data_IF_883433616295
#
_entry.id   IF_883433616295
#
_cell.length_a   1.000
_cell.length_b   1.000
_cell.length_c   1.000
_cell.angle_alpha   90.00
_cell.angle_beta   90.00
_cell.angle_gamma   90.00
#
_symmetry.space_group_name_H-M   'P 1'
#
loop_
_entity.id
_entity.type
_entity.pdbx_description
1 polymer ?
#
# COMPACT_ATOMS: atom_id res chain seq x y z
N UNK A 1 51.76 8.59 -19.65
CA UNK A 1 50.88 9.16 -19.37
C UNK A 1 49.11 8.85 -19.77
N UNK A 2 49.11 8.03 -20.71
CA UNK A 2 47.69 7.65 -21.17
C UNK A 2 47.10 6.85 -20.07
N UNK A 3 48.17 5.88 -19.28
CA UNK A 3 47.92 4.42 -18.80
C UNK A 3 47.53 5.14 -17.11
N UNK A 4 48.15 6.63 -16.90
CA UNK A 4 48.26 7.15 -15.31
C UNK A 4 46.41 7.81 -15.44
N UNK A 5 46.05 8.86 -16.63
CA UNK A 5 44.85 9.41 -16.94
C UNK A 5 43.49 8.01 -17.02
N UNK A 6 43.85 6.81 -17.23
CA UNK A 6 43.03 5.77 -17.40
C UNK A 6 42.51 5.39 -15.93
N UNK A 7 43.70 5.55 -15.12
CA UNK A 7 43.81 4.94 -13.60
C UNK A 7 43.07 5.79 -12.56
N UNK A 8 43.30 7.64 -13.16
CA UNK A 8 42.46 8.47 -12.29
C UNK A 8 40.79 8.02 -12.02
N UNK A 9 40.46 8.18 -13.76
CA UNK A 9 39.01 7.60 -14.06
C UNK A 9 38.32 6.74 -13.48
N UNK A 10 38.99 5.66 -13.21
CA UNK A 10 39.21 4.30 -12.69
C UNK A 10 37.97 4.29 -11.47
N UNK A 11 39.48 4.76 -10.56
CA UNK A 11 39.51 4.85 -9.07
C UNK A 11 38.29 6.16 -8.99
N UNK A 12 38.09 7.13 -9.89
CA UNK A 12 37.28 7.92 -9.52
C UNK A 12 35.77 7.46 -9.55
N UNK A 13 35.66 6.94 -10.40
CA UNK A 13 34.28 6.12 -10.71
C UNK A 13 33.68 5.48 -9.74
N UNK A 14 34.82 4.25 -8.82
CA UNK A 14 34.77 3.31 -7.97
C UNK A 14 34.42 4.18 -6.72
N UNK A 15 35.27 5.16 -6.60
CA UNK A 15 34.86 6.38 -5.12
C UNK A 15 33.37 6.95 -5.44
N UNK A 16 32.91 7.04 -6.21
CA UNK A 16 31.92 7.78 -6.63
C UNK A 16 30.59 6.81 -6.12
N UNK A 17 30.90 5.00 -7.03
CA UNK A 17 29.78 4.15 -6.40
C UNK A 17 30.07 4.02 -5.08
N UNK A 18 31.06 3.84 -4.41
CA UNK A 18 31.22 3.69 -2.92
C UNK A 18 30.91 4.56 -2.38
N UNK A 19 30.75 6.29 -2.85
CA UNK A 19 30.18 6.63 -1.53
C UNK A 19 28.70 6.93 -1.81
N UNK A 20 28.00 7.13 -2.88
CA UNK A 20 26.54 6.52 -3.22
C UNK A 20 26.13 5.33 -2.41
N UNK A 21 26.74 4.20 -2.53
CA UNK A 21 26.71 2.52 -2.03
C UNK A 21 26.49 3.03 -0.40
N UNK A 22 27.33 4.01 0.32
CA UNK A 22 27.40 4.14 1.87
C UNK A 22 25.93 5.06 1.64
N UNK A 23 26.08 6.35 1.29
CA UNK A 23 25.20 7.08 1.48
C UNK A 23 23.82 6.61 1.44
N UNK A 24 23.42 5.55 0.44
CA UNK A 24 22.22 4.49 0.42
C UNK A 24 21.92 3.59 1.43
N UNK A 25 23.12 3.07 1.82
CA UNK A 25 23.03 2.52 3.52
C UNK A 25 22.60 3.59 4.73
N UNK A 26 23.22 4.36 4.81
CA UNK A 26 23.25 5.71 5.37
C UNK A 26 21.40 6.09 5.67
N UNK A 27 20.90 6.08 4.45
CA UNK A 27 19.82 6.67 4.25
C UNK A 27 18.80 5.39 4.75
N UNK A 28 19.21 3.92 4.27
CA UNK A 28 18.26 2.99 4.44
C UNK A 28 18.48 3.01 5.89
N UNK A 29 19.72 3.10 6.68
CA UNK A 29 19.05 3.05 8.15
C UNK A 29 19.00 3.77 8.79
N UNK A 30 18.91 5.43 8.44
CA UNK A 30 17.62 6.57 8.84
C UNK A 30 16.24 6.03 8.85
N UNK A 31 16.00 5.44 7.56
CA UNK A 31 14.43 5.16 7.17
C UNK A 31 14.53 3.90 8.10
N UNK A 32 15.30 3.37 8.32
CA UNK A 32 14.73 1.80 8.96
C UNK A 32 14.53 2.13 10.83
N UNK A 33 15.41 3.12 11.36
CA UNK A 33 14.94 4.02 12.60
C UNK A 33 14.02 4.37 12.70
N UNK A 34 13.52 5.67 11.77
CA UNK A 34 12.37 6.25 11.66
C UNK A 34 11.14 5.36 10.68
N UNK A 35 11.03 4.36 10.72
CA UNK A 35 9.80 3.42 10.24
C UNK A 35 9.00 3.41 11.00
N UNK A 36 8.85 2.76 12.52
CA UNK A 36 7.67 2.49 12.61
C UNK A 36 7.30 4.14 13.49
N UNK A 37 7.95 4.66 13.16
CA UNK A 37 7.22 6.31 13.66
C UNK A 37 6.49 6.79 12.70
N UNK A 38 7.04 6.52 11.17
CA UNK A 38 6.20 6.60 10.05
C UNK A 38 5.38 6.23 9.98
N UNK A 39 5.37 5.53 10.26
CA UNK A 39 4.10 3.65 10.24
C UNK A 39 3.04 4.52 11.39
N UNK A 40 3.41 4.96 12.37
CA UNK A 40 2.05 5.00 13.38
C UNK A 40 1.22 6.57 13.20
N UNK A 41 2.54 7.16 12.41
CA UNK A 41 2.22 8.61 12.21
C UNK A 41 1.13 8.60 11.05
N UNK A 42 1.53 7.75 10.04
CA UNK A 42 0.17 7.48 9.02
C UNK A 42 -0.87 6.94 9.23
N UNK A 43 -0.81 6.25 10.24
CA UNK A 43 -2.13 5.64 10.94
C UNK A 43 -2.73 6.76 11.68
N UNK A 44 -2.21 7.66 12.43
CA UNK A 44 -2.80 8.38 13.35
C UNK A 44 -3.24 9.76 12.55
N UNK A 45 -2.58 10.39 11.42
CA UNK A 45 -3.51 10.76 10.29
C UNK A 45 -4.74 10.23 9.38
N UNK A 46 -4.65 9.08 9.47
CA UNK A 46 -5.94 8.28 8.98
C UNK A 46 -6.93 8.34 9.39
N UNK A 47 -6.71 8.03 10.99
CA UNK A 47 -7.28 8.12 11.71
C UNK A 47 -7.79 9.63 11.90
N UNK A 48 -7.54 10.79 11.68
CA UNK A 48 -7.91 12.22 11.94
C UNK A 48 -8.88 12.26 10.57
N UNK A 49 -8.35 11.80 9.42
CA UNK A 49 -9.24 12.15 8.49
C UNK A 49 -10.51 11.51 8.28
N UNK A 50 -10.51 10.02 9.03
CA UNK A 50 -11.52 9.08 8.60
C UNK A 50 -12.20 9.14 9.65
N UNK A 51 -12.20 9.32 10.67
CA UNK A 51 -12.56 9.34 12.11
C UNK A 51 -13.39 10.36 13.02
N UNK A 52 -14.45 10.92 13.65
CA UNK A 52 -14.57 11.99 13.76
C UNK A 52 -14.83 11.95 15.27
N UNK A 53 -14.95 10.69 16.13
CA UNK A 53 -14.27 10.71 17.40
C UNK A 53 -13.97 9.56 17.62
N UNK A 54 -13.41 8.88 17.37
CA UNK A 54 -12.61 7.72 17.79
C UNK A 54 -11.09 8.05 16.69
N UNK A 55 -10.39 9.33 17.13
CA UNK A 55 -9.34 9.57 16.50
C UNK A 55 -8.41 9.26 17.57
N UNK A 56 -6.95 8.56 16.80
CA UNK A 56 -5.97 7.97 17.29
C UNK A 56 -5.10 9.12 17.91
N UNK A 57 -5.27 9.40 19.70
CA UNK A 57 -4.63 10.54 20.07
C UNK A 57 -3.10 10.36 20.52
N UNK A 58 -2.20 11.53 20.64
CA UNK A 58 -0.61 11.00 20.82
C UNK A 58 -0.40 10.64 22.01
N UNK A 59 -1.07 10.35 23.15
CA UNK A 59 -1.03 9.93 24.08
C UNK A 59 -1.08 8.34 23.95
N UNK A 60 -2.58 8.22 22.88
CA UNK A 60 -2.44 6.64 22.62
C UNK A 60 -1.55 6.02 21.62
N UNK A 61 -0.55 6.73 20.75
CA UNK A 61 0.77 6.59 20.02
C UNK A 61 1.52 6.18 20.68
N UNK A 62 2.08 7.67 21.82
CA UNK A 62 3.29 7.12 22.18
C UNK A 62 3.45 6.07 23.65
N UNK A 63 1.84 6.13 24.17
CA UNK A 63 2.32 4.17 25.11
C UNK A 63 2.19 3.37 23.64
N UNK A 64 1.66 3.18 22.94
CA UNK A 64 1.66 2.18 22.00
C UNK A 64 3.26 2.08 21.87
N UNK A 65 4.03 3.15 21.24
CA UNK A 65 5.69 3.22 20.90
C UNK A 65 6.16 2.93 21.95
N UNK A 66 6.32 3.20 23.13
CA UNK A 66 6.69 2.89 24.60
C UNK A 66 6.50 1.71 24.89
N UNK A 67 5.57 1.05 24.27
CA UNK A 67 5.16 -0.48 25.20
C UNK A 67 6.01 -1.83 23.55
N UNK A 68 6.70 -0.90 22.03
CA UNK A 68 7.40 -2.20 21.69
C UNK A 68 8.61 -1.53 21.91
N UNK A 69 9.17 -0.55 22.87
CA UNK A 69 10.26 0.08 23.37
C UNK A 69 10.83 0.87 22.46
N UNK A 70 10.54 1.91 22.09
CA UNK A 70 10.40 3.07 21.29
C UNK A 70 10.31 4.17 22.39
N UNK A 71 11.15 5.31 22.46
CA UNK A 71 10.94 6.52 23.29
C UNK A 71 10.94 7.46 22.78
N UNK A 72 9.73 7.63 21.89
CA UNK A 72 9.73 9.03 21.08
C UNK A 72 8.80 10.01 21.85
N UNK A 73 9.17 11.14 21.55
CA UNK A 73 8.72 12.47 22.01
C UNK A 73 7.04 13.01 21.32
N UNK A 74 6.49 13.67 21.57
CA UNK A 74 4.93 14.34 21.05
C UNK A 74 5.66 14.97 20.33
N UNK A 75 6.47 15.60 19.94
CA UNK A 75 7.30 16.76 19.26
C UNK A 75 7.82 16.30 17.80
N UNK A 76 8.28 14.97 17.62
CA UNK A 76 9.18 14.21 17.10
C UNK A 76 7.60 13.15 16.29
N UNK A 77 6.48 13.10 16.93
CA UNK A 77 5.39 12.84 16.45
C UNK A 77 5.00 13.85 15.38
N UNK A 78 4.58 14.96 15.82
CA UNK A 78 3.86 15.69 15.33
C UNK A 78 4.94 16.25 13.82
N UNK A 79 6.45 16.92 14.13
CA UNK A 79 7.38 15.88 12.70
C UNK A 79 6.92 15.58 11.81
N UNK A 80 7.09 14.08 12.33
CA UNK A 80 6.86 12.75 11.82
C UNK A 80 5.47 13.04 10.88
N UNK A 81 4.33 13.47 11.45
CA UNK A 81 3.17 13.81 10.58
C UNK A 81 3.39 14.81 9.72
N UNK A 82 3.44 15.75 10.09
CA UNK A 82 3.90 17.49 9.01
C UNK A 82 4.80 16.47 7.72
N UNK A 83 5.74 16.21 8.23
CA UNK A 83 6.97 15.34 6.92
C UNK A 83 6.12 14.35 6.43
N UNK A 84 4.72 13.27 6.62
CA UNK A 84 4.08 12.82 5.98
C UNK A 84 3.10 13.76 4.51
N UNK A 85 2.51 14.59 5.58
CA UNK A 85 1.99 15.36 4.74
C UNK A 85 2.89 16.02 3.55
N UNK A 86 3.92 17.07 4.22
CA UNK A 86 4.84 17.63 3.16
C UNK A 86 5.36 17.00 1.78
N UNK A 87 5.65 15.74 2.10
CA UNK A 87 6.13 14.51 0.92
C UNK A 87 4.78 14.23 0.55
N UNK A 88 3.61 14.15 1.03
CA UNK A 88 2.45 14.13 -0.34
C UNK A 88 2.15 15.13 -0.41
N UNK A 89 2.63 15.92 -0.72
CA UNK A 89 2.06 17.46 -1.20
C UNK A 89 0.83 17.50 -0.53
N UNK A 90 -0.01 17.62 0.62
CA UNK A 90 -0.54 17.64 1.03
C UNK A 90 -1.98 16.62 0.90
N UNK A 91 -1.84 15.90 -0.61
CA UNK A 91 -2.71 15.60 -1.28
C UNK A 91 -3.15 13.68 -0.05
N UNK A 92 -3.75 13.87 0.70
CA UNK A 92 -4.05 12.64 1.49
C UNK A 92 -5.70 12.18 1.33
N UNK A 93 -6.77 13.15 0.81
CA UNK A 93 -8.36 12.94 0.62
C UNK A 93 -8.40 12.39 -0.99
N UNK A 94 -7.89 10.86 -1.03
CA UNK A 94 -7.78 10.40 -2.60
C UNK A 94 -9.09 9.29 -1.89
N UNK A 95 -9.85 8.81 -3.01
CA UNK A 95 -10.61 7.55 -3.05
C UNK A 95 -10.24 6.38 -2.44
N UNK A 96 -10.32 5.50 -1.73
CA UNK A 96 -10.47 4.36 -0.97
C UNK A 96 -10.51 2.81 -1.83
N UNK A 97 -10.04 1.99 -2.00
CA UNK A 97 -10.81 1.25 -2.87
C UNK A 97 -12.36 0.45 -2.53
N UNK A 98 -12.02 1.00 -0.81
CA UNK A 98 -13.57 0.89 0.05
C UNK A 98 -14.32 1.56 -0.78
N UNK A 99 -14.23 3.00 -0.45
CA UNK A 99 -15.03 3.81 -1.24
C UNK A 99 -15.15 3.46 -2.77
N UNK A 100 -14.89 2.89 -3.76
CA UNK A 100 -15.09 2.34 -5.47
C UNK A 100 -16.05 1.07 -5.00
N UNK A 101 -16.18 0.11 -3.88
CA UNK A 101 -16.31 -0.96 -3.54
C UNK A 101 -17.96 -0.53 -3.16
N UNK A 102 -18.05 0.28 -2.25
CA UNK A 102 -19.00 1.39 -1.50
C UNK A 102 -20.49 1.46 -3.01
N UNK A 103 -19.72 2.57 -3.82
CA UNK A 103 -20.29 3.36 -4.80
C UNK A 103 -20.78 2.06 -5.57
N UNK A 104 -19.76 1.45 -6.41
CA UNK A 104 -20.41 0.38 -6.91
C UNK A 104 -21.41 -0.54 -6.91
N UNK A 105 -21.75 -1.16 -5.21
CA UNK A 105 -23.16 -1.51 -4.06
C UNK A 105 -23.59 -1.02 -4.86
N UNK A 106 -23.75 0.43 -4.54
CA UNK A 106 -24.61 0.94 -4.76
C UNK A 106 -25.71 1.25 -5.70
N UNK A 107 -24.78 1.61 -6.97
CA UNK A 107 -25.38 1.65 -8.22
C UNK A 107 -25.76 0.45 -8.67
N UNK A 108 -25.35 -0.77 -8.30
CA UNK A 108 -25.92 -2.42 -8.74
C UNK A 108 -27.89 -2.10 -7.90
N UNK A 109 -27.46 -1.48 -6.64
CA UNK A 109 -28.81 -1.48 -6.06
C UNK A 109 -30.01 -0.81 -6.50
N UNK A 110 -29.03 0.66 -7.06
CA UNK A 110 -30.24 0.91 -7.55
C UNK A 110 -30.85 0.67 -9.10
N UNK A 111 -29.81 -0.04 -9.71
CA UNK A 111 -30.47 -0.35 -11.25
C UNK A 111 -31.24 -1.96 -10.77
N UNK A 112 -31.71 -2.07 -9.30
CA UNK A 112 -32.76 -3.22 -9.61
C UNK A 112 -32.19 -4.17 -9.32
N UNK A 113 -30.91 -4.59 -9.16
CA UNK A 113 -30.13 -5.86 -9.33
C UNK A 113 -30.69 -6.22 -7.74
N UNK A 114 -30.85 -7.82 -8.00
CA UNK A 114 -31.26 -8.60 -6.32
C UNK A 114 -30.28 -9.08 -6.14
N UNK A 115 -29.37 -8.26 -5.58
CA UNK A 115 -28.31 -8.45 -4.52
C UNK A 115 -28.58 -8.27 -3.56
N UNK A 116 -27.75 -9.22 -2.41
CA UNK A 116 -28.25 -8.83 -0.93
C UNK A 116 -27.22 -8.13 -0.57
N UNK A 117 -27.41 -6.74 -0.46
CA UNK A 117 -26.01 -5.31 -0.70
C UNK A 117 -25.35 -5.52 0.84
N UNK A 118 -25.92 -6.11 1.56
CA UNK A 118 -25.62 -5.59 2.70
C UNK A 118 -24.75 -7.05 3.81
N UNK A 119 -24.91 -7.93 3.15
CA UNK A 119 -24.00 -9.70 3.09
C UNK A 119 -22.83 -9.29 2.03
N UNK A 120 -23.14 -8.50 0.82
CA UNK A 120 -22.65 -8.91 0.13
C UNK A 120 -20.99 -7.89 0.63
N UNK A 121 -21.55 -6.64 1.34
CA UNK A 121 -20.44 -5.43 1.62
C UNK A 121 -20.13 -6.36 2.61
N UNK A 122 -20.36 -7.06 3.66
CA UNK A 122 -19.48 -7.38 4.77
C UNK A 122 -18.79 -8.56 4.21
N UNK A 123 -18.86 -9.45 3.51
CA UNK A 123 -17.92 -10.30 2.58
C UNK A 123 -16.96 -9.19 2.24
N UNK A 124 -17.09 -8.31 1.27
CA UNK A 124 -15.97 -7.39 0.48
C UNK A 124 -15.18 -6.72 1.24
N UNK A 125 -15.88 -6.31 2.37
CA UNK A 125 -14.84 -5.97 3.74
C UNK A 125 -13.48 -6.65 3.95
N UNK A 126 -14.22 -7.84 4.44
CA UNK A 126 -13.48 -9.10 4.96
C UNK A 126 -12.20 -9.41 3.36
N UNK A 127 -12.87 -9.53 2.25
CA UNK A 127 -12.10 -9.71 0.98
C UNK A 127 -10.98 -9.00 0.98
N UNK A 128 -11.51 -7.56 0.93
CA UNK A 128 -10.36 -6.50 1.31
C UNK A 128 -8.88 -6.77 1.98
N UNK A 129 -9.42 -6.69 3.46
CA UNK A 129 -8.65 -6.81 4.10
C UNK A 129 -7.71 -8.09 3.91
N UNK A 130 -8.29 -9.37 3.34
CA UNK A 130 -7.52 -10.05 2.87
C UNK A 130 -6.61 -9.69 2.07
N UNK A 131 -6.85 -9.02 0.73
CA UNK A 131 -5.99 -8.47 -0.42
C UNK A 131 -5.28 -7.63 -0.13
N UNK A 132 -5.39 -6.71 0.70
CA UNK A 132 -4.33 -6.17 1.83
C UNK A 132 -3.12 -6.68 2.02
N UNK A 133 -3.45 -7.90 2.98
CA UNK A 133 -2.44 -8.52 3.64
C UNK A 133 -1.87 -9.56 2.61
N UNK A 134 -2.33 -9.74 1.59
CA UNK A 134 -1.95 -10.70 1.04
C UNK A 134 -1.84 -10.66 -0.85
N UNK A 135 -1.41 -9.07 -0.69
CA UNK A 135 -1.03 -8.42 -1.74
C UNK A 135 -0.32 -8.36 -3.14
N UNK A 136 1.08 -9.12 -2.81
CA UNK A 136 1.85 -9.84 -3.94
C UNK A 136 1.46 -10.72 -4.09
N UNK A 137 1.22 -12.16 -3.11
CA UNK A 137 1.07 -13.40 -4.01
C UNK A 137 -0.40 -13.32 -4.68
N UNK A 138 -1.66 -12.34 -4.39
CA UNK A 138 -2.19 -12.80 -5.22
C UNK A 138 -2.43 -12.17 -6.33
N UNK A 139 -1.48 -10.63 -6.47
CA UNK A 139 -1.44 -10.13 -8.07
C UNK A 139 -0.51 -10.76 -8.78
N UNK A 140 1.03 -11.55 -7.82
CA UNK A 140 1.68 -12.84 -8.66
C UNK A 140 0.98 -13.87 -9.33
N UNK A 141 0.09 -14.38 -8.03
CA UNK A 141 -1.07 -14.97 -9.67
C UNK A 141 -1.50 -14.84 -10.13
N UNK A 142 -2.77 -13.44 -10.19
CA UNK A 142 -3.37 -12.77 -11.60
C UNK A 142 -2.22 -12.78 -12.44
N UNK A 143 -1.14 -12.18 -12.63
CA UNK A 143 -0.09 -11.95 -13.30
C UNK A 143 0.07 -13.58 -14.11
N UNK A 144 0.45 -14.98 -13.68
CA UNK A 144 0.83 -15.77 -13.91
C UNK A 144 -0.57 -16.56 -15.05
N UNK A 145 -1.82 -16.04 -13.98
CA UNK A 145 -3.06 -16.94 -14.97
C UNK A 145 -3.31 -16.01 -15.98
N UNK A 146 -3.07 -14.93 -16.09
CA UNK A 146 -2.78 -13.85 -17.14
C UNK A 146 -2.05 -14.68 -18.78
N UNK A 147 -1.18 -15.02 -18.63
CA UNK A 147 -0.22 -15.55 -19.10
C UNK A 147 -0.28 -17.07 -18.76
N UNK A 148 -1.26 -17.78 -18.90
CA UNK A 148 -1.26 -18.82 -18.79
C UNK A 148 0.07 -19.82 -18.37
N UNK A 149 0.16 -19.23 -16.62
CA UNK A 149 1.03 -19.76 -15.82
C UNK A 149 2.65 -19.78 -16.46
N UNK A 150 3.18 -19.38 -17.52
CA UNK A 150 4.66 -19.00 -17.96
C UNK A 150 4.42 -17.90 -16.64
N UNK A 151 6.52 -17.88 -16.55
CA UNK A 151 7.00 -17.43 -16.09
C UNK A 151 7.26 -15.64 -16.38
N UNK A 152 6.44 -14.91 -16.03
CA UNK A 152 6.50 -13.64 -16.75
C UNK A 152 7.93 -12.94 -16.65
N UNK A 153 8.14 -12.51 -18.13
CA UNK A 153 8.60 -11.59 -18.90
C UNK A 153 8.81 -10.04 -17.80
N UNK A 154 10.13 -9.47 -17.41
CA UNK A 154 10.45 -7.96 -17.02
C UNK A 154 9.24 -6.67 -17.61
N UNK A 155 8.57 -6.98 -18.86
CA UNK A 155 8.02 -6.14 -19.62
C UNK A 155 6.20 -6.10 -19.10
N UNK A 156 5.90 -7.60 -18.92
CA UNK A 156 5.11 -7.88 -18.29
C UNK A 156 4.66 -7.55 -17.29
N UNK A 157 5.73 -7.76 -16.26
CA UNK A 157 5.71 -7.09 -15.20
C UNK A 157 5.54 -6.10 -14.65
N UNK A 158 5.74 -4.79 -15.45
CA UNK A 158 6.12 -3.54 -15.78
C UNK A 158 4.39 -2.97 -16.21
N UNK A 159 4.12 -3.77 -17.64
CA UNK A 159 2.93 -3.05 -17.50
C UNK A 159 1.56 -3.79 -16.99
N UNK A 160 1.95 -4.99 -15.86
CA UNK A 160 0.89 -5.07 -15.24
C UNK A 160 0.57 -4.22 -14.09
N UNK A 161 1.64 -3.25 -13.73
CA UNK A 161 1.37 -2.54 -12.61
C UNK A 161 0.38 -1.49 -12.61
N UNK A 162 -0.27 -1.31 -13.90
CA UNK A 162 -1.59 -0.75 -14.05
C UNK A 162 -2.51 -1.18 -13.74
N UNK A 163 -2.74 -2.47 -13.58
CA UNK A 163 -3.68 -3.56 -13.07
C UNK A 163 -3.21 -3.43 -11.51
N UNK A 164 -2.50 -3.53 -10.53
CA UNK A 164 -2.03 -3.60 -9.56
C UNK A 164 -2.33 -1.96 -9.19
N UNK A 165 -2.54 -1.03 -9.21
CA UNK A 165 -2.90 0.47 -9.06
C UNK A 165 -4.16 0.65 -9.56
N UNK A 166 -4.81 -0.08 -10.22
CA UNK A 166 -6.55 0.25 -10.24
C UNK A 166 -7.62 -0.40 -9.41
N UNK A 167 -8.03 0.69 -8.42
CA UNK A 167 -8.50 0.60 -7.36
C UNK A 167 -10.08 0.57 -8.02
N UNK A 168 -10.59 0.87 -8.73
CA UNK A 168 -12.01 0.46 -9.60
C UNK A 168 -11.73 -1.00 -10.05
N UNK A 169 -10.82 -1.34 -10.34
CA UNK A 169 -10.65 -2.98 -10.95
C UNK A 169 -10.68 -4.17 -10.15
N UNK A 170 -9.86 -3.12 -8.82
CA UNK A 170 -10.22 -4.36 -7.73
C UNK A 170 -10.69 -4.41 -7.09
N UNK A 171 -11.81 -3.42 -6.79
CA UNK A 171 -13.29 -3.14 -6.44
C UNK A 171 -14.56 -4.21 -6.92
N UNK A 172 -14.26 -3.96 -8.32
CA UNK A 172 -15.18 -4.90 -9.18
C UNK A 172 -14.53 -6.36 -8.78
N UNK A 173 -13.49 -6.62 -8.78
CA UNK A 173 -12.58 -7.90 -8.63
C UNK A 173 -13.23 -8.93 -7.07
N UNK A 174 -13.06 -7.53 -6.33
CA UNK A 174 -13.86 -8.08 -5.00
C UNK A 174 -14.90 -8.41 -4.74
N UNK A 175 -16.12 -7.72 -5.52
CA UNK A 175 -17.32 -7.76 -5.77
C UNK A 175 -17.82 -8.97 -6.10
N UNK A 176 -17.24 -8.77 -7.21
CA UNK A 176 -17.47 -10.41 -8.20
C UNK A 176 -16.68 -11.65 -7.05
N UNK A 177 -15.87 -11.68 -6.58
CA UNK A 177 -15.39 -13.00 -6.13
C UNK A 177 -15.94 -12.96 -4.73
N UNK A 178 -16.90 -11.46 -3.44
CA UNK A 178 -17.46 -12.03 -2.75
C UNK A 178 -18.80 -12.14 -3.02
N UNK A 179 -19.35 -12.26 -4.23
CA UNK A 179 -20.90 -12.75 -5.10
C UNK A 179 -20.50 -14.22 -4.79
N UNK A 180 -19.24 -14.89 -5.52
CA UNK A 180 -18.87 -16.22 -5.56
C UNK A 180 -18.57 -17.18 -4.53
N UNK A 181 -18.54 -16.29 -3.23
CA UNK A 181 -17.86 -16.81 -2.12
C UNK A 181 -19.62 -17.23 -1.23
N UNK A 182 -20.54 -16.40 -1.74
CA UNK A 182 -22.10 -16.28 -1.33
C UNK A 182 -22.70 -17.03 -1.80
N UNK A 183 -22.40 -17.82 -3.23
CA UNK A 183 -23.51 -18.29 -4.10
C UNK A 183 -22.66 -19.54 -4.63
N UNK A 184 -22.53 -20.48 -3.73
CA UNK A 184 -21.62 -21.97 -4.40
C UNK A 184 -22.63 -22.47 -4.84
N UNK A 185 -23.83 -22.15 -5.06
CA UNK A 185 -24.88 -23.61 -5.59
C UNK A 185 -25.23 -22.67 -6.97
N UNK A 186 -24.64 -21.65 -7.67
CA UNK A 186 -25.16 -21.23 -8.95
C UNK A 186 -24.16 -22.08 -10.09
N UNK A 187 -23.05 -22.15 -9.95
CA UNK A 187 -22.03 -22.20 -10.36
C UNK A 187 -20.94 -24.00 -10.41
N UNK A 188 -21.87 -24.77 -10.37
CA UNK A 188 -21.44 -26.11 -10.86
C UNK A 188 -20.91 -26.22 -12.05
N UNK A 189 -19.22 -26.79 -12.47
CA UNK A 189 -18.80 -26.66 -14.06
C UNK A 189 -19.75 -27.79 -14.37
#
# INVERSE_FOLDING_TARGET
MVKQAENICQQATLQLRSNELQSWRALKEQLSNKFILRLVSCVQLASKLSFHYKIVSNITVLNFLQALGYGYTKEELLESELDILKSLNFQINLPTPLAYVEMLLEVLGYNGCLVPATQLHATCLTLLDLVYLLHEPIYESLLRASIENSPPSQLQGEKFISVKEDFMLLAVGIIAASAFIQNHECWSQ
#
